data_IF_877825676205
#
_entry.id   IF_877825676205
#
_cell.length_a   1.000
_cell.length_b   1.000
_cell.length_c   1.000
_cell.angle_alpha   90.00
_cell.angle_beta   90.00
_cell.angle_gamma   90.00
#
_symmetry.space_group_name_H-M   'P 1'
#
loop_
_entity.id
_entity.type
_entity.pdbx_description
1 polymer ?
#
# COMPACT_ATOMS: atom_id res chain seq x y z
N UNK A 1 9.20 7.58 -12.64
CA UNK A 1 10.15 7.23 -13.91
C UNK A 1 11.86 6.91 -12.96
N UNK A 2 12.16 7.34 -11.87
CA UNK A 2 13.26 7.19 -10.97
C UNK A 2 13.38 6.03 -10.60
N UNK A 3 12.47 5.56 -9.72
CA UNK A 3 11.94 4.97 -8.93
C UNK A 3 11.39 3.57 -9.17
N UNK A 4 10.92 3.40 -10.34
CA UNK A 4 10.18 2.07 -11.12
C UNK A 4 11.60 0.85 -11.10
N UNK A 5 12.96 1.57 -11.48
CA UNK A 5 13.80 0.38 -11.54
C UNK A 5 14.52 0.04 -10.26
N UNK A 6 14.26 1.18 -9.54
CA UNK A 6 15.78 1.49 -8.30
C UNK A 6 15.81 0.07 -7.55
N UNK A 7 14.63 -0.51 -7.38
CA UNK A 7 14.28 -1.94 -6.55
C UNK A 7 15.11 -2.95 -7.16
N UNK A 8 14.88 -2.82 -9.01
CA UNK A 8 15.81 -3.85 -9.17
C UNK A 8 17.11 -4.00 -9.38
N UNK A 9 17.60 -2.36 -9.62
CA UNK A 9 18.82 -2.31 -9.65
C UNK A 9 19.75 -2.16 -8.31
N UNK A 10 18.75 -2.08 -6.75
CA UNK A 10 19.84 -2.37 -5.61
C UNK A 10 19.79 -3.95 -5.37
N UNK A 11 18.59 -4.79 -6.33
CA UNK A 11 18.87 -6.21 -5.89
C UNK A 11 19.80 -6.87 -6.97
N UNK A 12 20.05 -6.33 -8.21
CA UNK A 12 21.09 -6.47 -9.25
C UNK A 12 22.76 -5.90 -9.01
N UNK A 13 22.65 -4.95 -7.99
CA UNK A 13 24.43 -4.20 -7.26
C UNK A 13 24.32 -5.34 -6.32
N UNK A 14 23.73 -5.14 -5.03
CA UNK A 14 23.77 -6.02 -3.71
C UNK A 14 23.05 -7.40 -3.52
N UNK A 15 22.35 -8.10 -4.45
CA UNK A 15 21.67 -9.04 -4.55
C UNK A 15 20.47 -8.89 -2.97
N UNK A 16 20.74 -7.85 -1.91
CA UNK A 16 19.27 -7.68 -1.58
C UNK A 16 18.95 -6.79 -1.05
N UNK A 17 17.67 -6.17 -0.58
CA UNK A 17 16.88 -5.48 -0.14
C UNK A 17 16.71 -5.15 1.27
N UNK A 18 17.89 -5.58 1.83
CA UNK A 18 17.28 -5.56 3.05
C UNK A 18 17.24 -4.21 4.02
N UNK A 19 17.65 -3.09 3.54
CA UNK A 19 17.82 -2.18 4.90
C UNK A 19 16.80 -0.92 4.80
N UNK A 20 16.53 -1.06 3.70
CA UNK A 20 15.38 0.23 3.41
C UNK A 20 13.82 -0.42 3.82
N UNK A 21 13.44 -1.60 3.66
CA UNK A 21 12.83 -2.49 4.53
C UNK A 21 12.50 -2.14 5.52
N UNK A 22 13.85 -2.76 6.32
CA UNK A 22 14.10 -2.66 7.90
C UNK A 22 13.86 -1.10 8.58
N UNK A 23 14.21 -0.38 7.84
CA UNK A 23 13.79 0.90 7.73
C UNK A 23 12.38 1.47 8.30
N UNK A 24 11.68 1.12 7.11
CA UNK A 24 10.45 1.31 6.39
C UNK A 24 9.58 0.64 7.67
N UNK A 25 9.72 -0.61 7.70
CA UNK A 25 9.16 -1.36 8.93
C UNK A 25 8.99 -0.60 10.52
N UNK A 26 10.38 -0.38 10.84
CA UNK A 26 10.50 0.80 12.02
C UNK A 26 10.08 1.66 12.03
N UNK A 27 9.87 2.41 10.74
CA UNK A 27 9.10 3.70 11.17
C UNK A 27 7.94 3.45 11.38
N UNK A 28 7.06 2.31 10.61
CA UNK A 28 5.53 1.85 11.02
C UNK A 28 5.40 1.58 12.33
N UNK A 29 6.26 0.45 12.97
CA UNK A 29 5.98 0.21 14.09
C UNK A 29 6.55 0.93 15.26
N UNK A 30 7.19 2.08 14.99
CA UNK A 30 7.77 2.71 15.73
C UNK A 30 5.94 4.49 15.86
N UNK A 31 5.38 4.28 14.77
CA UNK A 31 4.40 5.47 14.73
C UNK A 31 2.78 4.25 15.49
N UNK A 32 2.68 3.13 15.22
CA UNK A 32 1.85 2.47 16.36
C UNK A 32 2.19 2.42 17.65
N UNK A 33 3.49 1.99 18.28
CA UNK A 33 3.77 1.81 19.82
C UNK A 33 3.82 2.97 20.10
N UNK A 34 3.89 4.13 19.63
CA UNK A 34 3.95 5.77 20.15
C UNK A 34 2.71 6.33 19.73
N UNK A 35 1.33 5.55 19.77
CA UNK A 35 0.36 6.13 18.93
C UNK A 35 0.65 7.59 18.59
N UNK A 36 1.24 7.89 16.97
CA UNK A 36 2.31 9.21 17.05
C UNK A 36 1.14 9.65 15.52
N UNK A 37 -0.25 8.41 15.43
CA UNK A 37 -0.91 9.01 14.53
C UNK A 37 -0.74 9.88 13.00
N UNK A 38 0.28 9.33 12.58
CA UNK A 38 1.23 9.35 11.40
C UNK A 38 0.77 8.82 10.44
N UNK A 39 0.61 9.44 9.39
CA UNK A 39 0.01 9.16 7.89
C UNK A 39 0.91 8.20 7.12
N UNK A 40 0.50 7.12 6.77
CA UNK A 40 1.89 6.35 6.24
C UNK A 40 0.59 5.59 4.98
N UNK A 41 1.44 5.41 4.25
CA UNK A 41 0.79 4.14 2.78
C UNK A 41 1.10 3.13 3.13
N UNK A 42 0.20 2.16 3.22
CA UNK A 42 0.09 1.02 4.07
C UNK A 42 -0.90 0.09 3.24
N UNK A 43 -0.73 -1.33 2.92
CA UNK A 43 -1.77 -2.04 2.19
C UNK A 43 -3.18 -2.13 3.44
N UNK A 44 -3.99 -1.66 2.53
CA UNK A 44 -5.24 -2.23 3.64
C UNK A 44 -6.63 -2.16 2.41
N UNK A 45 -7.42 -2.66 3.02
CA UNK A 45 -9.05 -3.23 2.39
C UNK A 45 -9.20 -2.22 1.71
N UNK A 46 -9.65 -2.02 0.36
CA UNK A 46 -10.38 -0.57 0.08
C UNK A 46 -11.75 -0.76 -0.58
N UNK A 47 -12.16 -2.21 -0.17
CA UNK A 47 -13.74 -2.52 -0.36
C UNK A 47 -14.65 -1.43 0.08
N UNK A 48 -15.36 -1.07 -0.73
CA UNK A 48 -16.87 0.37 -0.98
C UNK A 48 -15.65 1.61 -1.23
N UNK A 49 -14.52 1.37 -1.06
CA UNK A 49 -13.47 3.16 -1.37
C UNK A 49 -13.81 3.21 -3.56
N UNK A 50 -13.49 4.24 -3.81
CA UNK A 50 -13.51 4.27 -5.27
C UNK A 50 -14.11 3.80 -6.71
N UNK A 51 -15.28 3.46 -5.67
CA UNK A 51 -16.21 2.24 -6.47
C UNK A 51 -16.34 0.86 -6.71
N UNK A 52 -15.12 0.26 -5.66
CA UNK A 52 -14.20 -0.91 -5.84
C UNK A 52 -15.45 -1.83 -4.77
N UNK A 53 -15.63 -2.88 -5.41
CA UNK A 53 -17.05 -3.54 -4.55
C UNK A 53 -16.61 -4.83 -4.19
N UNK A 54 -14.81 -5.52 -4.98
CA UNK A 54 -14.31 -6.47 -4.42
C UNK A 54 -13.67 -6.66 -3.07
N UNK A 55 -13.05 -7.63 -2.64
CA UNK A 55 -11.91 -7.48 -1.44
C UNK A 55 -10.74 -7.73 -1.68
N UNK A 56 -10.03 -6.61 -2.16
CA UNK A 56 -9.08 -6.31 -2.62
C UNK A 56 -7.94 -5.66 -1.61
N UNK A 57 -6.65 -5.71 -1.44
CA UNK A 57 -5.58 -4.89 -0.31
C UNK A 57 -5.09 -3.93 -1.26
N UNK A 58 -5.21 -2.77 -1.32
CA UNK A 58 -4.04 -2.04 -2.14
C UNK A 58 -4.11 -0.74 -1.01
N UNK A 59 -2.17 -0.35 -1.30
CA UNK A 59 -1.67 0.73 -0.96
C UNK A 59 -2.46 2.24 -0.67
N UNK A 60 -3.14 2.31 0.35
CA UNK A 60 -3.83 3.96 0.53
C UNK A 60 -3.33 4.59 1.39
N UNK A 61 -3.23 5.69 1.59
CA UNK A 61 -2.58 6.83 2.97
C UNK A 61 -3.41 6.21 4.22
N UNK A 62 -3.07 5.78 5.11
CA UNK A 62 -3.86 5.71 6.28
C UNK A 62 -3.44 6.24 7.66
N UNK A 63 -4.32 6.75 8.74
CA UNK A 63 -3.37 7.41 9.81
C UNK A 63 -3.70 5.65 10.82
N UNK A 64 -1.96 5.55 11.65
CA UNK A 64 -2.12 4.47 11.86
C UNK A 64 -1.87 4.97 13.42
N UNK A 65 -2.90 4.29 13.62
CA UNK A 65 -2.36 4.58 16.02
C UNK A 65 -2.11 3.21 16.35
N UNK A 66 -2.28 3.58 17.53
CA UNK A 66 -2.16 2.19 18.71
C UNK A 66 -2.57 1.11 18.07
N UNK A 67 -3.78 0.74 17.96
CA UNK A 67 -4.69 -0.42 17.42
C UNK A 67 -4.58 -0.81 16.25
N UNK A 68 -3.18 -0.40 15.18
CA UNK A 68 -3.49 -0.34 14.07
C UNK A 68 -4.14 0.36 13.11
N UNK A 69 -4.97 0.80 12.01
CA UNK A 69 -5.34 1.94 11.07
C UNK A 69 -6.31 1.89 12.08
N UNK A 70 -6.48 3.57 11.96
CA UNK A 70 -7.38 4.36 12.72
C UNK A 70 -8.90 4.39 11.80
N UNK A 71 -7.95 5.65 10.39
CA UNK A 71 -8.28 6.06 9.53
C UNK A 71 -8.05 5.91 8.36
N UNK A 72 -8.61 5.79 7.13
CA UNK A 72 -8.19 5.89 5.49
C UNK A 72 -8.34 7.20 5.31
N UNK A 73 -7.21 7.81 4.47
CA UNK A 73 -7.59 9.12 4.01
C UNK A 73 -8.22 9.20 2.42
N UNK A 74 -9.25 9.56 2.50
CA UNK A 74 -10.00 9.32 1.06
C UNK A 74 -9.49 10.79 0.18
N UNK A 75 -8.77 10.25 -0.76
CA UNK A 75 -7.72 11.36 -1.50
C UNK A 75 -8.65 11.69 -2.77
N UNK A 76 -9.37 13.43 -3.11
CA UNK A 76 -9.88 13.30 -4.45
C UNK A 76 -9.00 13.09 -5.84
N UNK A 77 -9.16 11.83 -6.53
CA UNK A 77 -8.27 11.83 -7.40
C UNK A 77 -8.81 12.15 -9.01
N UNK A 78 -8.04 12.48 -9.65
CA UNK A 78 -8.72 12.45 -11.43
C UNK A 78 -9.03 11.45 -11.82
N UNK A 79 -10.23 11.43 -12.67
CA UNK A 79 -10.78 10.56 -13.22
C UNK A 79 -9.59 9.29 -14.11
N UNK A 80 -8.82 9.61 -14.56
CA UNK A 80 -7.74 9.16 -15.36
C UNK A 80 -6.93 8.42 -13.69
N UNK A 81 -6.80 8.83 -13.56
CA UNK A 81 -6.01 8.29 -11.77
C UNK A 81 -6.86 7.00 -11.49
N UNK A 82 -8.05 7.53 -10.72
CA UNK A 82 -9.41 6.02 -10.53
C UNK A 82 -9.20 5.53 -11.57
N UNK A 83 -9.04 5.51 -12.72
CA UNK A 83 -9.32 3.97 -13.78
C UNK A 83 -7.86 3.64 -13.96
N UNK A 84 -6.69 4.20 -13.81
CA UNK A 84 -5.88 3.15 -13.04
C UNK A 84 -5.49 2.42 -11.73
N UNK A 85 -6.06 2.73 -10.87
CA UNK A 85 -6.32 2.52 -9.46
C UNK A 85 -7.35 1.02 -9.93
N UNK A 86 -8.38 1.52 -10.43
CA UNK A 86 -9.56 0.40 -10.64
C UNK A 86 -8.89 -0.62 -11.28
N UNK A 87 -8.18 -0.15 -12.32
CA UNK A 87 -7.45 -1.63 -13.07
C UNK A 87 -6.35 -2.04 -12.35
N UNK A 88 -5.43 -1.69 -11.37
CA UNK A 88 -4.79 -2.40 -10.43
C UNK A 88 -5.27 -3.16 -9.44
N UNK A 89 -6.89 -3.08 -9.06
CA UNK A 89 -7.55 -3.96 -8.30
C UNK A 89 -8.34 -4.73 -8.96
N UNK A 90 -9.02 -4.72 -9.71
CA UNK A 90 -8.88 -5.86 -10.82
C UNK A 90 -8.01 -7.01 -11.25
N UNK A 91 -7.24 -6.21 -11.59
CA UNK A 91 -5.87 -7.41 -11.93
C UNK A 91 -5.41 -8.34 -10.61
N UNK A 92 -5.21 -7.66 -9.34
CA UNK A 92 -5.03 -8.06 -8.55
C UNK A 92 -6.18 -9.56 -7.95
N UNK A 93 -8.15 -8.82 -7.71
CA UNK A 93 -8.52 -9.70 -7.50
C UNK A 93 -8.62 -10.85 -8.39
N UNK A 94 -8.24 -10.53 -10.16
CA UNK A 94 -8.17 -11.96 -10.64
C UNK A 94 -6.94 -12.41 -10.32
N UNK A 95 -5.91 -12.74 -9.53
CA UNK A 95 -5.09 -13.18 -9.44
C UNK A 95 -5.00 -14.21 -7.81
N UNK A 96 -5.83 -13.35 -6.97
CA UNK A 96 -6.74 -13.65 -5.81
C UNK A 96 -7.50 -15.19 -6.05
N UNK A 97 -8.27 -15.02 -7.10
CA UNK A 97 -9.65 -15.87 -7.65
C UNK A 97 -8.31 -17.00 -8.44
N UNK A 98 -7.16 -17.04 -9.15
CA UNK A 98 -6.53 -18.30 -9.37
C UNK A 98 -5.98 -18.45 -8.08
N UNK A 99 -5.95 -18.05 -7.35
CA UNK A 99 -4.57 -18.34 -5.90
C UNK A 99 -5.79 -19.54 -5.06
N UNK A 100 -7.07 -19.73 -5.07
CA UNK A 100 -8.45 -19.44 -4.11
C UNK A 100 -7.51 -19.94 -2.92
N UNK A 101 -7.46 -18.36 -2.46
CA UNK A 101 -7.56 -17.85 -0.84
C UNK A 101 -8.21 -17.78 -0.02
#
# INVERSE_FOLDING_TARGET
>A
MLLDNFAYDVIKLKGCASWAIGLSVADLTDTIMKNLKKIHSVSTMIKGLYGIKEEVFLSVPCVLGKDGISDILKITMNPEEEALLRKSADNIWEIQQELKL
#
